data_IF_083065450933
#
_entry.id   IF_083065450933
#
_cell.length_a   1.000
_cell.length_b   1.000
_cell.length_c   1.000
_cell.angle_alpha   90.00
_cell.angle_beta   90.00
_cell.angle_gamma   90.00
#
_symmetry.space_group_name_H-M   'P 1'
#
loop_
_entity.id
_entity.type
_entity.pdbx_description
1 polymer ?
#
# COMPACT_ATOMS: atom_id res chain seq x y z
N UNK A 1 15.85 -19.12 7.40
CA UNK A 1 14.87 -19.28 7.64
C UNK A 1 14.00 -17.96 7.85
N UNK A 2 13.11 -17.70 7.33
CA UNK A 2 11.71 -16.64 7.02
C UNK A 2 11.34 -16.43 8.48
N UNK A 3 11.05 -15.48 9.47
CA UNK A 3 10.20 -15.55 10.44
C UNK A 3 8.90 -14.95 10.03
N UNK A 4 8.88 -13.71 9.35
CA UNK A 4 7.64 -12.88 9.21
C UNK A 4 7.95 -12.32 7.68
N UNK A 5 6.88 -11.28 7.74
CA UNK A 5 7.04 -10.06 6.91
C UNK A 5 7.45 -9.22 7.25
N UNK A 6 8.35 -8.08 7.34
CA UNK A 6 8.54 -7.03 8.02
C UNK A 6 7.84 -5.85 7.75
N UNK A 7 8.30 -5.38 6.25
CA UNK A 7 7.05 -4.07 5.86
C UNK A 7 6.96 -4.51 4.44
N UNK A 8 5.97 -3.44 4.02
CA UNK A 8 5.90 -3.73 2.08
C UNK A 8 6.08 -2.49 1.84
N UNK A 9 7.49 -2.26 0.79
CA UNK A 9 7.91 -1.84 0.22
C UNK A 9 7.13 -0.81 -0.76
N UNK A 10 6.51 0.35 -1.13
CA UNK A 10 5.99 1.10 -2.12
C UNK A 10 6.78 2.53 -2.77
N UNK A 11 7.38 2.25 -4.29
CA UNK A 11 7.94 3.49 -4.32
C UNK A 11 7.03 4.56 -5.14
N UNK A 12 7.27 5.42 -4.49
CA UNK A 12 6.25 6.64 -4.64
C UNK A 12 6.86 8.14 -4.96
N UNK A 13 6.32 8.88 -6.11
CA UNK A 13 6.60 10.26 -7.02
C UNK A 13 6.67 10.98 -5.92
N UNK A 14 6.03 11.48 -4.74
CA UNK A 14 5.72 12.31 -3.93
C UNK A 14 5.45 11.92 -2.26
N UNK A 15 6.27 11.57 -1.14
CA UNK A 15 6.27 11.22 -0.24
C UNK A 15 5.54 12.07 0.45
N UNK A 16 5.35 13.32 0.39
CA UNK A 16 4.12 13.97 1.45
C UNK A 16 3.03 13.77 1.00
N UNK A 17 2.36 13.98 -0.47
CA UNK A 17 1.18 13.36 -1.09
C UNK A 17 1.01 12.01 -0.74
N UNK A 18 1.86 11.02 -0.57
CA UNK A 18 1.48 9.49 -0.05
C UNK A 18 1.32 9.22 0.95
N UNK A 19 2.07 10.06 2.36
CA UNK A 19 1.78 10.35 3.51
C UNK A 19 0.64 10.70 4.06
N UNK A 20 -0.05 11.81 3.40
CA UNK A 20 -1.33 12.71 3.58
C UNK A 20 -2.28 11.68 3.15
N UNK A 21 -2.34 10.62 2.32
CA UNK A 21 -3.31 10.01 1.23
C UNK A 21 -3.72 8.68 2.70
N UNK A 22 -2.19 8.06 2.38
CA UNK A 22 -2.29 6.97 3.77
C UNK A 22 -2.33 7.08 5.13
N UNK A 23 -1.90 8.03 5.74
CA UNK A 23 -2.72 9.15 6.86
C UNK A 23 -3.84 9.16 6.74
N UNK A 24 -4.40 10.09 6.17
CA UNK A 24 -5.73 10.85 6.31
C UNK A 24 -6.73 10.74 5.57
N UNK A 25 -6.29 9.70 4.45
CA UNK A 25 -7.70 9.50 4.02
C UNK A 25 -8.03 7.58 3.77
N UNK A 26 -6.70 6.93 4.43
CA UNK A 26 -6.95 5.40 4.89
C UNK A 26 -7.01 4.73 6.16
N UNK A 27 -6.52 6.24 7.00
CA UNK A 27 -6.30 6.45 8.14
C UNK A 27 -5.39 5.55 9.29
N UNK A 28 -3.64 4.77 8.59
CA UNK A 28 -3.24 4.44 8.79
C UNK A 28 -2.16 5.76 10.16
N UNK A 29 -1.60 4.86 10.88
CA UNK A 29 -0.83 6.12 12.16
C UNK A 29 0.17 5.49 11.39
N UNK A 30 1.18 6.92 11.01
CA UNK A 30 2.34 7.83 10.84
C UNK A 30 3.41 6.81 11.61
N UNK A 31 3.99 5.93 11.40
CA UNK A 31 5.27 5.91 12.46
C UNK A 31 6.75 6.42 12.34
N UNK A 32 6.99 7.13 11.40
CA UNK A 32 8.14 7.33 11.27
C UNK A 32 8.53 7.76 9.80
N UNK A 33 10.03 8.63 9.22
CA UNK A 33 10.16 9.29 8.29
C UNK A 33 11.54 9.16 8.45
N UNK A 34 12.55 8.41 7.51
CA UNK A 34 13.83 9.04 7.66
C UNK A 34 14.44 8.87 6.37
N UNK A 35 15.80 10.11 6.18
CA UNK A 35 16.59 10.17 5.32
C UNK A 35 17.76 8.71 4.67
N UNK A 36 17.99 8.68 4.02
CA UNK A 36 18.44 7.81 3.25
C UNK A 36 20.03 7.85 2.31
N UNK A 37 20.92 7.78 2.78
CA UNK A 37 22.22 8.35 1.63
C UNK A 37 23.56 7.84 2.05
N UNK A 38 24.60 8.28 1.62
CA UNK A 38 25.67 7.67 1.74
C UNK A 38 26.16 6.22 0.88
N UNK A 39 27.70 5.95 1.31
CA UNK A 39 27.71 4.71 0.34
C UNK A 39 26.62 3.18 0.80
N UNK A 40 26.57 2.96 2.20
CA UNK A 40 25.77 1.88 2.51
C UNK A 40 24.07 1.84 1.59
N UNK A 41 23.60 3.16 1.15
CA UNK A 41 22.28 3.34 0.44
C UNK A 41 22.99 2.87 -0.81
N UNK A 42 23.79 3.41 -1.34
CA UNK A 42 24.74 3.50 -2.72
C UNK A 42 24.21 1.83 -3.47
N UNK A 43 24.91 1.13 -2.43
CA UNK A 43 25.50 -0.52 -2.22
C UNK A 43 23.86 -1.35 -2.68
N UNK A 44 23.10 -0.83 -1.38
CA UNK A 44 21.77 -1.14 -0.84
C UNK A 44 20.61 -0.89 -2.18
N UNK A 45 20.68 -0.05 -2.62
CA UNK A 45 20.08 0.25 -4.18
C UNK A 45 20.74 -0.05 -5.53
N UNK A 46 22.18 -0.56 -5.30
CA UNK A 46 23.22 -0.74 -6.18
C UNK A 46 23.29 0.19 -7.31
N UNK A 47 23.03 1.74 -6.98
CA UNK A 47 23.29 2.61 -7.23
C UNK A 47 23.77 3.90 -6.41
N UNK A 48 24.99 4.09 -7.40
CA UNK A 48 26.06 4.89 -6.52
C UNK A 48 25.28 6.73 -6.73
N UNK A 49 25.66 7.34 -5.81
CA UNK A 49 24.74 8.50 -5.05
C UNK A 49 23.72 8.75 -4.62
N UNK A 50 22.61 7.50 -4.82
CA UNK A 50 21.02 7.42 -4.17
C UNK A 50 21.09 8.03 -3.01
N UNK A 51 19.91 8.75 -2.94
CA UNK A 51 19.60 9.30 -1.75
C UNK A 51 17.77 8.90 -1.75
N UNK A 52 17.17 8.74 -0.25
CA UNK A 52 16.12 8.83 -0.43
C UNK A 52 15.25 9.39 0.62
N UNK A 53 14.15 9.64 0.77
CA UNK A 53 13.23 9.82 1.73
C UNK A 53 12.30 8.74 2.17
N UNK A 54 12.05 7.90 3.01
CA UNK A 54 11.49 6.49 3.46
C UNK A 54 10.35 6.87 4.28
N UNK A 55 9.10 7.07 4.56
CA UNK A 55 8.34 6.43 6.06
C UNK A 55 7.85 5.23 5.82
N UNK A 56 7.24 5.19 6.95
CA UNK A 56 6.46 4.18 7.75
C UNK A 56 5.06 4.19 8.22
N UNK A 57 3.89 3.65 7.35
CA UNK A 57 2.85 3.77 8.02
C UNK A 57 1.98 2.17 8.58
N UNK A 58 1.26 2.44 9.52
CA UNK A 58 0.57 0.77 9.75
C UNK A 58 -0.16 1.06 11.31
N UNK A 59 -0.68 -0.03 11.61
CA UNK A 59 -1.67 -0.21 12.98
C UNK A 59 -0.54 0.35 13.79
N UNK A 60 -1.06 1.44 15.35
CA UNK A 60 -0.32 1.93 16.06
C UNK A 60 0.16 0.58 17.23
N UNK A 61 -0.40 -0.21 17.07
CA UNK A 61 -0.35 -1.70 17.97
C UNK A 61 0.88 -2.56 17.33
N UNK A 62 1.04 -2.31 16.02
CA UNK A 62 2.40 -3.06 15.46
C UNK A 62 1.65 -4.47 15.30
N UNK A 63 0.08 -5.01 15.05
CA UNK A 63 -0.36 -6.25 14.92
C UNK A 63 0.03 -6.56 12.93
N UNK A 64 0.28 -5.81 12.01
CA UNK A 64 0.40 -5.83 11.06
C UNK A 64 2.04 -5.25 10.24
N UNK A 65 2.51 -5.49 9.53
CA UNK A 65 3.48 -5.61 8.93
C UNK A 65 3.35 -4.07 8.25
N UNK A 66 4.41 -3.02 9.02
CA UNK A 66 3.84 -1.25 7.55
C UNK A 66 4.39 -1.48 6.42
N UNK A 67 3.20 -0.33 5.86
CA UNK A 67 3.60 0.37 4.29
C UNK A 67 4.92 1.04 4.34
N UNK A 68 5.71 0.70 3.74
CA UNK A 68 7.39 1.62 3.38
C UNK A 68 7.08 2.19 2.27
N UNK A 69 7.03 3.78 2.61
CA UNK A 69 6.46 4.64 1.31
C UNK A 69 8.43 5.05 0.81
N UNK A 70 8.56 4.65 -0.41
CA UNK A 70 10.40 5.56 -0.52
C UNK A 70 9.82 6.51 -1.92
N UNK A 71 10.72 7.58 -1.48
CA UNK A 71 10.65 8.14 -2.72
C UNK A 71 12.25 8.64 -2.65
N UNK A 72 12.91 8.14 -3.72
CA UNK A 72 14.33 8.79 -4.37
C UNK A 72 14.30 10.47 -4.70
N UNK A 73 15.24 10.98 -4.05
CA UNK A 73 15.76 12.49 -3.74
C UNK A 73 16.62 12.86 -4.97
N UNK A 74 17.68 11.88 -5.36
CA UNK A 74 18.50 12.01 -6.61
C UNK A 74 17.79 12.05 -7.97
N UNK A 75 16.98 11.60 -7.99
CA UNK A 75 16.11 10.88 -9.35
C UNK A 75 14.58 10.93 -9.56
N UNK A 76 13.81 11.33 -9.70
CA UNK A 76 12.35 11.05 -10.07
C UNK A 76 12.20 9.77 -10.46
N UNK A 77 10.77 8.87 -9.78
CA UNK A 77 10.51 7.91 -9.94
C UNK A 77 9.57 8.14 -11.48
N UNK A 78 10.03 6.63 -12.16
CA UNK A 78 9.30 7.07 -13.65
C UNK A 78 8.19 6.52 -12.70
N UNK A 79 7.04 6.85 -13.67
CA UNK A 79 5.62 6.25 -13.40
C UNK A 79 5.10 5.33 -14.37
N UNK A 80 4.86 4.22 -13.24
CA UNK A 80 4.31 3.03 -14.21
C UNK A 80 3.04 2.65 -13.44
N UNK A 81 2.10 2.75 -14.83
CA UNK A 81 0.28 2.17 -13.86
C UNK A 81 0.57 0.44 -14.38
N UNK A 82 0.50 -0.02 -12.83
CA UNK A 82 0.30 -1.34 -13.29
C UNK A 82 -0.69 -2.04 -13.22
N UNK A 83 -1.16 -3.19 -13.92
CA UNK A 83 -2.05 -3.80 -14.06
C UNK A 83 -2.51 -4.92 -13.41
N UNK A 84 -3.56 -5.54 -12.54
CA UNK A 84 -3.47 -7.02 -12.15
C UNK A 84 -3.31 -8.37 -12.94
N UNK A 85 -2.67 -8.14 -15.01
CA UNK A 85 -2.71 -9.16 -15.02
C UNK A 85 -0.97 -9.11 -15.73
N UNK A 86 -0.09 -8.25 -14.97
CA UNK A 86 1.54 -8.42 -14.74
C UNK A 86 1.75 -9.19 -13.51
N UNK A 87 3.39 -9.87 -14.10
CA UNK A 87 3.74 -10.68 -13.05
C UNK A 87 4.76 -9.35 -12.07
N UNK A 88 4.09 -9.13 -11.34
CA UNK A 88 4.56 -8.33 -10.18
C UNK A 88 3.65 -8.53 -8.42
N UNK A 89 4.09 -7.78 -7.56
CA UNK A 89 2.75 -7.59 -6.60
C UNK A 89 1.72 -6.88 -6.90
N UNK A 90 0.36 -7.36 -6.87
CA UNK A 90 -0.69 -7.21 -7.67
C UNK A 90 -1.15 -6.22 -6.83
N UNK A 91 -1.43 -6.18 -5.98
CA UNK A 91 -1.85 -5.58 -4.39
C UNK A 91 -1.47 -5.50 -3.21
N UNK A 92 -1.94 -4.38 -2.90
CA UNK A 92 -1.38 -3.81 -1.09
C UNK A 92 -3.09 -4.62 -1.10
N UNK A 93 -3.50 -5.53 0.12
CA UNK A 93 -4.94 -5.44 0.79
C UNK A 93 -4.99 -5.15 2.49
N UNK A 94 -5.92 -4.24 2.87
CA UNK A 94 -6.12 -4.05 3.93
C UNK A 94 -7.53 -4.52 4.06
N UNK A 95 -7.85 -5.26 5.67
CA UNK A 95 -9.01 -5.91 6.10
C UNK A 95 -9.47 -4.60 6.47
N UNK A 96 -11.18 -4.52 6.53
CA UNK A 96 -11.91 -3.65 7.07
C UNK A 96 -13.23 -4.36 7.46
N UNK A 97 -14.11 -3.92 8.42
CA UNK A 97 -15.56 -3.91 8.76
C UNK A 97 -16.24 -3.80 8.38
N UNK A 98 -16.58 -2.57 7.39
CA UNK A 98 -17.59 -2.52 6.68
C UNK A 98 -17.13 -1.81 4.99
N UNK A 99 -17.07 -2.90 4.43
CA UNK A 99 -16.54 -2.67 3.32
C UNK A 99 -17.18 -1.53 2.20
N UNK A 100 -18.69 -1.59 2.63
CA UNK A 100 -20.06 -0.32 1.86
C UNK A 100 -19.56 0.42 2.70
N UNK A 101 -19.41 0.90 3.72
CA UNK A 101 -19.19 2.24 4.33
C UNK A 101 -17.06 2.85 3.89
N UNK A 102 -16.48 1.96 3.95
CA UNK A 102 -15.40 2.42 3.67
C UNK A 102 -15.64 2.79 1.77
N UNK A 103 -16.06 2.25 1.20
CA UNK A 103 -16.20 2.39 -0.19
C UNK A 103 -16.82 3.63 -0.73
N UNK A 104 -18.01 3.93 0.09
CA UNK A 104 -18.69 5.29 -0.05
C UNK A 104 -17.83 6.69 0.55
N UNK A 105 -17.10 6.00 1.63
CA UNK A 105 -16.36 7.05 2.13
C UNK A 105 -14.95 7.50 1.40
N UNK A 106 -14.17 6.56 1.00
CA UNK A 106 -13.35 6.63 0.16
C UNK A 106 -13.97 6.65 -1.34
N UNK A 107 -14.95 6.98 -1.67
CA UNK A 107 -15.21 7.53 -3.23
C UNK A 107 -15.83 9.05 -2.78
N UNK A 108 -16.15 9.34 -1.77
CA UNK A 108 -16.61 10.71 -1.69
C UNK A 108 -15.27 11.60 -1.18
N UNK A 109 -14.20 11.00 -0.86
CA UNK A 109 -12.59 11.98 -1.06
C UNK A 109 -12.13 11.75 -2.30
N UNK A 110 -12.75 11.14 -3.38
CA UNK A 110 -12.08 11.36 -4.66
C UNK A 110 -11.23 9.87 -4.99
N UNK A 111 -11.50 8.98 -3.95
CA UNK A 111 -10.56 7.78 -4.49
C UNK A 111 -11.59 6.69 -6.15
N UNK A 112 -10.26 6.29 -6.55
CA UNK A 112 -10.77 5.96 -7.74
C UNK A 112 -10.81 4.29 -8.00
N UNK A 113 -11.84 3.46 -7.63
CA UNK A 113 -11.77 2.16 -7.38
C UNK A 113 -12.16 1.39 -9.05
N UNK A 114 -11.80 0.37 -8.97
CA UNK A 114 -11.75 -0.54 -10.15
C UNK A 114 -13.10 -0.94 -10.81
N UNK A 115 -13.72 -1.27 -9.65
CA UNK A 115 -15.47 -1.80 -9.32
C UNK A 115 -16.27 -1.33 -8.59
N UNK A 116 -17.84 -2.02 -8.17
CA UNK A 116 -18.16 -1.88 -6.99
C UNK A 116 -17.63 -3.49 -5.99
N UNK A 117 -17.78 -2.98 -4.88
CA UNK A 117 -17.66 -4.41 -4.04
C UNK A 117 -17.86 -5.69 -4.50
N UNK A 118 -17.36 -6.92 -4.55
CA UNK A 118 -18.10 -7.75 -5.04
C UNK A 118 -17.92 -9.19 -4.07
N UNK A 119 -18.41 -9.75 -4.07
CA UNK A 119 -18.64 -11.12 -3.19
C UNK A 119 -18.45 -12.65 -3.40
N UNK A 120 -17.32 -12.94 -3.04
CA UNK A 120 -16.79 -14.14 -2.80
C UNK A 120 -16.97 -15.12 -2.34
N UNK A 121 -17.56 -16.62 -2.23
CA UNK A 121 -17.98 -17.63 -1.58
C UNK A 121 -16.58 -18.19 -1.82
N UNK A 122 -15.86 -18.90 -1.05
CA UNK A 122 -14.49 -19.61 -1.34
C UNK A 122 -14.81 -20.68 -0.03
N UNK A 123 -15.81 -21.38 0.41
CA UNK A 123 -16.13 -22.41 1.65
C UNK A 123 -15.86 -23.46 1.11
N UNK A 124 -15.87 -23.53 -0.21
CA UNK A 124 -15.94 -25.35 -0.62
C UNK A 124 -14.21 -25.56 -1.16
N UNK A 125 -13.70 -23.92 -0.86
CA UNK A 125 -12.17 -24.09 -0.49
C UNK A 125 -11.11 -24.44 0.76
N UNK A 126 -12.14 -23.89 1.76
CA UNK A 126 -11.91 -23.65 3.43
C UNK A 126 -11.38 -22.28 3.53
N UNK A 127 -12.18 -21.11 2.43
CA UNK A 127 -11.28 -19.63 2.63
C UNK A 127 -12.69 -18.76 3.40
N UNK A 128 -13.85 -19.34 3.47
CA UNK A 128 -15.06 -19.01 3.69
C UNK A 128 -15.57 -17.91 2.67
N UNK A 129 -16.56 -16.73 3.22
CA UNK A 129 -16.95 -15.98 2.61
C UNK A 129 -16.66 -14.39 2.65
N UNK A 130 -16.26 -13.89 1.75
CA UNK A 130 -16.23 -11.77 1.62
C UNK A 130 -16.01 -11.45 0.81
N UNK A 131 -15.71 -10.26 0.71
CA UNK A 131 -16.24 -9.07 0.02
C UNK A 131 -15.25 -8.27 -0.02
N UNK A 132 -14.51 -8.02 -1.46
CA UNK A 132 -13.37 -7.47 -2.04
C UNK A 132 -13.94 -6.38 -2.98
N UNK A 133 -12.39 -5.24 -3.15
CA UNK A 133 -12.69 -4.01 -4.06
C UNK A 133 -11.31 -3.54 -4.23
N UNK A 134 -10.89 -3.55 -5.69
CA UNK A 134 -9.56 -2.60 -5.75
C UNK A 134 -9.98 -1.12 -6.00
N UNK A 135 -8.73 -0.84 -5.59
CA UNK A 135 -9.15 0.63 -5.82
C UNK A 135 -7.42 1.02 -5.85
N UNK A 136 -6.57 2.66 -6.09
CA UNK A 136 -5.54 3.10 -6.40
C UNK A 136 -5.64 4.36 -5.50
N UNK A 137 -4.06 3.95 -4.95
CA UNK A 137 -3.17 5.42 -4.45
C UNK A 137 -3.07 6.30 -5.83
N UNK A 138 -2.55 7.44 -5.05
CA UNK A 138 -2.02 8.69 -5.71
C UNK A 138 -0.91 8.19 -6.57
N UNK A 139 -0.05 7.37 -6.73
CA UNK A 139 1.00 6.56 -8.05
C UNK A 139 0.24 5.66 -8.65
N UNK A 140 -1.20 5.45 -8.62
CA UNK A 140 -1.86 4.15 -9.33
C UNK A 140 -1.40 2.77 -8.63
N UNK A 141 -0.65 2.53 -7.74
CA UNK A 141 -0.44 1.40 -7.01
C UNK A 141 -1.88 0.56 -6.96
N UNK A 142 -2.12 -0.51 -6.97
CA UNK A 142 -3.70 -1.03 -6.69
C UNK A 142 -3.48 -1.17 -5.36
N UNK A 143 -4.55 -0.89 -4.74
CA UNK A 143 -5.00 -1.75 -3.46
C UNK A 143 -6.22 -2.58 -3.62
N UNK A 144 -6.47 -2.90 -2.11
CA UNK A 144 -7.25 -3.74 -1.98
C UNK A 144 -7.98 -3.62 -0.78
N UNK A 145 -9.56 -3.35 -0.78
CA UNK A 145 -10.22 -3.65 0.46
C UNK A 145 -10.58 -5.01 0.61
N UNK A 146 -10.49 -5.60 1.76
CA UNK A 146 -11.31 -7.29 1.78
C UNK A 146 -12.05 -7.17 3.25
N UNK A 147 -13.19 -7.63 3.41
CA UNK A 147 -14.45 -7.99 4.82
C UNK A 147 -14.47 -9.21 4.16
N UNK A 148 -13.76 -10.18 5.70
CA UNK A 148 -14.17 -11.48 6.12
C UNK A 148 -16.09 -11.53 6.37
N UNK A 149 -16.98 -12.41 5.87
CA UNK A 149 -18.16 -12.10 6.31
C UNK A 149 -18.30 -13.98 7.42
N UNK A 150 -17.44 -14.28 7.11
CA UNK A 150 -17.77 -16.03 7.71
C UNK A 150 -16.25 -16.90 7.85
#
# INVERSE_FOLDING_TARGET
MFHSVAHIGMTVTDLDRSIAFYRDVLGLHFLGEMAMGGPETARLFCRPGCTARVAYLGPEDSSAPPVELIQFTDCPAAVHTPTLFESSISELCFSVEDIDEEYRRLTAQGVEFLSQPQTFDSRAYGFGVSRAVYFYDPDRNILELIQPLS
#
